data_IF_323223893782
#
_entry.id   IF_323223893782
#
_cell.length_a   1.000
_cell.length_b   1.000
_cell.length_c   1.000
_cell.angle_alpha   90.00
_cell.angle_beta   90.00
_cell.angle_gamma   90.00
#
_symmetry.space_group_name_H-M   'P 1'
#
loop_
_entity.id
_entity.type
_entity.pdbx_description
1 polymer ?
#
# COMPACT_ATOMS: atom_id res chain seq x y z
N UNK A 1 -12.91 -14.80 0.28
CA UNK A 1 -11.03 -14.87 0.05
C UNK A 1 -10.27 -13.43 0.34
N UNK A 2 -9.40 -13.77 0.85
CA UNK A 2 -8.25 -12.41 1.24
C UNK A 2 -7.11 -13.04 0.59
N UNK A 3 -6.54 -11.79 -0.14
CA UNK A 3 -5.00 -11.71 -0.83
C UNK A 3 -3.95 -10.67 0.39
N UNK A 4 -3.04 -10.71 0.61
CA UNK A 4 -2.03 -10.40 1.03
C UNK A 4 -0.67 -9.97 0.22
N UNK A 5 -0.64 -8.60 -0.09
CA UNK A 5 0.57 -8.15 -1.02
C UNK A 5 1.49 -7.72 -0.52
N UNK A 6 2.74 -8.35 -0.57
CA UNK A 6 4.37 -7.92 0.29
C UNK A 6 5.06 -8.28 -0.60
N UNK A 7 6.97 -7.57 -0.57
CA UNK A 7 7.53 -7.85 -1.39
C UNK A 7 8.34 -9.18 -0.30
N UNK A 8 9.30 -10.15 -0.85
CA UNK A 8 9.73 -11.23 -0.09
C UNK A 8 10.91 -10.86 0.79
N UNK A 9 11.14 -9.35 1.21
CA UNK A 9 12.11 -8.72 2.12
C UNK A 9 11.99 -8.61 3.20
N UNK A 10 10.16 -8.90 3.69
CA UNK A 10 9.55 -8.93 4.76
C UNK A 10 9.53 -7.47 5.28
N UNK A 11 9.22 -5.98 4.67
CA UNK A 11 9.43 -4.84 4.83
C UNK A 11 8.28 -4.79 6.07
N UNK A 12 7.79 -5.08 6.54
CA UNK A 12 6.90 -5.12 8.13
C UNK A 12 6.15 -6.56 8.28
N UNK A 13 6.44 -6.46 10.21
CA UNK A 13 6.18 -7.88 10.88
C UNK A 13 5.06 -7.81 10.30
N UNK A 14 4.56 -9.55 9.80
CA UNK A 14 3.11 -10.14 9.52
C UNK A 14 2.67 -10.09 10.52
N UNK A 15 2.83 -9.87 11.85
CA UNK A 15 1.83 -10.02 13.01
C UNK A 15 0.97 -8.68 12.47
N UNK A 16 1.40 -7.75 12.43
CA UNK A 16 0.50 -6.90 12.21
C UNK A 16 -0.66 -7.33 10.86
N UNK A 17 -0.07 -8.04 10.21
CA UNK A 17 -2.01 -8.60 9.29
C UNK A 17 -2.63 -9.07 9.64
N UNK A 18 -2.35 -9.70 10.94
CA UNK A 18 -4.32 -9.98 11.94
C UNK A 18 -4.55 -9.33 12.47
N UNK A 19 -4.26 -7.78 12.91
CA UNK A 19 -4.88 -6.59 12.91
C UNK A 19 -5.38 -5.38 12.17
N UNK A 20 -4.64 -5.59 10.72
CA UNK A 20 -5.28 -5.52 9.40
C UNK A 20 -6.43 -6.34 8.84
N UNK A 21 -6.23 -7.69 9.20
CA UNK A 21 -7.46 -8.49 9.06
C UNK A 21 -8.93 -8.13 9.64
N UNK A 22 -8.60 -7.54 11.13
CA UNK A 22 -9.46 -7.22 12.01
C UNK A 22 -10.24 -5.88 11.90
N UNK A 23 -9.01 -4.96 11.04
CA UNK A 23 -10.01 -3.77 10.53
C UNK A 23 -10.43 -3.76 9.79
N UNK A 24 -10.36 -4.56 8.36
CA UNK A 24 -11.08 -4.69 7.35
C UNK A 24 -12.33 -5.19 7.63
N UNK A 25 -12.52 -6.11 8.80
CA UNK A 25 -14.24 -7.07 9.17
C UNK A 25 -14.64 -5.75 10.00
N UNK A 26 -13.79 -4.98 10.61
CA UNK A 26 -14.60 -3.81 11.75
C UNK A 26 -14.96 -2.85 10.61
N UNK A 27 -14.47 -2.55 9.80
CA UNK A 27 -14.93 -0.75 8.91
C UNK A 27 -15.51 -1.37 7.77
N UNK A 28 -15.90 -2.70 7.71
CA UNK A 28 -15.78 -3.17 6.07
C UNK A 28 -15.69 -2.96 4.67
N UNK A 29 -14.38 -2.61 4.76
CA UNK A 29 -13.42 -1.95 4.05
C UNK A 29 -12.67 -2.93 2.88
N UNK A 30 -12.76 -2.96 1.57
CA UNK A 30 -12.30 -3.77 0.75
C UNK A 30 -10.69 -3.76 0.64
N UNK A 31 -10.33 -2.77 0.88
CA UNK A 31 -8.61 -2.69 1.10
C UNK A 31 -7.89 -1.91 2.10
N UNK A 32 -6.73 -2.40 2.68
CA UNK A 32 -6.51 -1.27 3.24
C UNK A 32 -4.76 -1.62 3.18
N UNK A 33 -4.16 -0.52 2.66
CA UNK A 33 -3.27 -0.04 2.44
C UNK A 33 -2.38 0.66 3.50
N UNK A 34 -0.99 -0.33 4.15
CA UNK A 34 -0.36 -0.23 5.02
C UNK A 34 0.64 0.78 4.21
N UNK A 35 1.30 1.83 5.87
CA UNK A 35 2.08 3.00 5.57
C UNK A 35 3.90 2.62 6.71
N UNK A 36 4.68 2.87 6.49
CA UNK A 36 5.45 2.70 7.56
C UNK A 36 5.64 4.21 7.93
N UNK A 37 5.56 4.13 9.25
CA UNK A 37 5.62 5.43 10.28
C UNK A 37 6.57 5.77 10.58
N UNK A 38 7.64 5.32 10.79
CA UNK A 38 9.11 5.75 10.27
C UNK A 38 10.21 5.77 9.10
N UNK A 39 9.96 6.69 8.69
CA UNK A 39 11.19 7.18 7.83
C UNK A 39 12.10 7.84 7.57
N UNK A 40 12.73 8.27 9.11
CA UNK A 40 13.59 8.97 9.44
C UNK A 40 15.10 8.30 9.06
N UNK A 41 15.28 6.68 8.76
CA UNK A 41 16.72 6.38 8.70
C UNK A 41 16.97 6.47 7.17
N UNK A 42 16.18 6.83 6.20
CA UNK A 42 16.62 6.40 4.74
C UNK A 42 17.00 7.62 4.27
N UNK A 43 17.43 8.93 5.17
CA UNK A 43 17.95 10.20 4.72
C UNK A 43 16.80 10.58 4.06
N UNK A 44 17.62 12.51 3.96
CA UNK A 44 16.41 13.81 3.42
C UNK A 44 16.53 13.32 2.32
N UNK A 45 16.96 12.95 1.43
CA UNK A 45 16.89 13.26 -0.04
C UNK A 45 15.19 12.38 -0.12
N UNK A 46 15.50 10.68 0.12
CA UNK A 46 14.62 9.54 -0.23
C UNK A 46 13.38 10.34 0.38
N UNK A 47 13.10 10.49 1.48
CA UNK A 47 11.76 11.29 2.20
C UNK A 47 11.64 12.72 1.45
N UNK A 48 11.81 13.63 0.77
CA UNK A 48 11.77 14.55 0.02
C UNK A 48 10.59 13.74 -1.66
N UNK A 49 11.95 12.79 -1.97
CA UNK A 49 11.11 12.30 -3.43
C UNK A 49 9.78 11.93 -2.92
N UNK A 50 10.18 10.40 -1.39
CA UNK A 50 8.75 10.19 -1.48
C UNK A 50 7.69 10.92 -1.08
N UNK A 51 7.92 11.82 -0.53
CA UNK A 51 6.49 13.17 -0.05
C UNK A 51 6.21 13.62 -1.81
N UNK A 52 6.93 14.35 -2.29
CA UNK A 52 6.71 14.49 -3.55
C UNK A 52 5.80 13.58 -4.67
N UNK A 53 6.43 13.00 -4.94
CA UNK A 53 5.87 11.79 -5.50
C UNK A 53 4.16 11.40 -4.75
N UNK A 54 4.06 11.16 -3.43
CA UNK A 54 2.80 10.92 -3.12
C UNK A 54 1.70 12.20 -2.96
N UNK A 55 2.68 13.12 -2.74
CA UNK A 55 1.52 14.11 -3.14
C UNK A 55 1.03 14.56 -4.44
N UNK A 56 2.01 14.42 -5.55
CA UNK A 56 1.39 14.53 -7.10
C UNK A 56 0.52 13.21 -7.29
N UNK A 57 0.93 12.12 -7.19
CA UNK A 57 -0.36 11.22 -7.30
C UNK A 57 -1.55 11.30 -6.67
N UNK A 58 -1.73 11.48 -5.25
CA UNK A 58 -2.59 11.95 -4.25
C UNK A 58 -3.38 12.99 -4.67
N UNK A 59 -3.06 14.22 -5.24
CA UNK A 59 -3.64 15.50 -5.88
C UNK A 59 -3.98 15.28 -7.37
N UNK A 60 -3.27 14.26 -8.59
CA UNK A 60 -3.67 14.13 -9.93
C UNK A 60 -4.78 12.65 -9.75
N UNK A 61 -4.69 11.74 -8.89
CA UNK A 61 -6.11 11.26 -8.85
C UNK A 61 -7.10 11.12 -7.78
N UNK A 62 -6.65 11.85 -6.92
CA UNK A 62 -7.81 12.34 -5.41
C UNK A 62 -7.68 11.24 -4.45
N UNK A 63 -6.68 10.68 -4.42
CA UNK A 63 -6.28 9.75 -3.69
C UNK A 63 -5.92 9.88 -2.26
N UNK A 64 -6.31 9.07 -0.93
CA UNK A 64 -6.46 9.38 0.22
C UNK A 64 -5.75 8.47 0.86
N UNK A 65 -4.51 7.81 0.26
CA UNK A 65 -3.55 6.97 1.01
C UNK A 65 -2.36 7.81 1.17
N UNK A 66 -1.70 7.54 2.80
CA UNK A 66 -0.12 8.17 3.24
C UNK A 66 0.69 7.94 2.12
N UNK A 67 0.75 6.39 1.38
CA UNK A 67 1.86 5.83 1.27
C UNK A 67 1.86 4.86 -0.65
N UNK A 68 1.74 5.97 -1.24
CA UNK A 68 0.90 4.39 -2.84
C UNK A 68 2.16 3.44 -2.74
N UNK A 69 3.36 3.67 -2.79
CA UNK A 69 4.41 2.78 -3.01
C UNK A 69 4.65 2.02 -2.14
N UNK A 70 4.08 1.77 -1.33
CA UNK A 70 4.45 0.56 0.05
C UNK A 70 3.71 -0.88 -0.04
N UNK A 71 4.39 -1.37 -0.58
CA UNK A 71 3.84 -3.42 -0.95
C UNK A 71 2.96 -3.88 0.31
N UNK A 72 2.72 -3.23 1.23
CA UNK A 72 2.21 -3.87 2.31
C UNK A 72 0.59 -3.03 1.88
N UNK A 73 -0.22 -4.74 1.24
CA UNK A 73 -1.51 -4.05 0.69
C UNK A 73 -2.27 -5.47 0.90
N UNK A 74 -3.60 -5.11 2.09
CA UNK A 74 -4.58 -6.65 2.41
C UNK A 74 -5.68 -6.12 1.25
N UNK A 75 -6.22 -6.98 0.96
CA UNK A 75 -7.25 -6.51 -0.21
C UNK A 75 -8.24 -8.25 0.07
N UNK A 76 -9.47 -7.67 -0.54
CA UNK A 76 -10.60 -9.05 -0.75
C UNK A 76 -10.12 -9.18 -1.94
N UNK A 77 -9.89 -10.72 -2.66
CA UNK A 77 -10.18 -11.18 -3.12
C UNK A 77 -11.10 -10.46 -4.73
N UNK A 78 -12.09 -10.18 -4.72
CA UNK A 78 -13.14 -10.06 -5.35
C UNK A 78 -12.76 -8.33 -5.84
N UNK A 79 -11.72 -7.71 -5.24
CA UNK A 79 -11.29 -6.35 -5.85
C UNK A 79 -10.36 -6.51 -6.97
N UNK A 80 -9.91 -7.89 -6.67
CA UNK A 80 -8.88 -8.17 -8.03
C UNK A 80 -9.29 -8.67 -8.87
N UNK A 81 -10.78 -9.20 -9.04
CA UNK A 81 -11.14 -10.28 -10.01
C UNK A 81 -11.74 -8.96 -10.93
N UNK A 82 -12.65 -7.71 -10.74
CA UNK A 82 -13.08 -6.87 -11.50
C UNK A 82 -12.44 -5.97 -11.36
N UNK A 83 -11.24 -5.81 -11.63
CA UNK A 83 -10.06 -4.59 -11.81
C UNK A 83 -8.90 -5.82 -13.03
N UNK A 84 -9.08 -4.71 -13.99
CA UNK A 84 -8.28 -4.60 -15.35
C UNK A 84 -6.66 -4.66 -15.04
N UNK A 85 -5.74 -4.98 -14.40
CA UNK A 85 -4.50 -4.36 -13.80
C UNK A 85 -2.87 -4.32 -15.26
N UNK A 86 -2.96 -3.68 -15.43
CA UNK A 86 -2.29 -2.70 -16.64
C UNK A 86 -1.22 -1.60 -16.36
N UNK A 87 0.05 -2.44 -16.51
CA UNK A 87 1.36 -1.46 -15.92
C UNK A 87 2.52 -1.88 -17.03
N UNK A 88 3.09 -1.39 -17.90
CA UNK A 88 4.55 -1.07 -18.34
C UNK A 88 5.45 -0.52 -17.47
N UNK A 89 5.45 -0.23 -16.53
CA UNK A 89 6.22 0.67 -15.40
C UNK A 89 6.31 0.06 -14.31
N UNK A 90 6.53 0.72 -13.04
CA UNK A 90 7.06 0.77 -11.50
C UNK A 90 5.71 1.04 -10.86
N UNK A 91 4.53 1.18 -11.67
CA UNK A 91 3.37 1.44 -11.01
C UNK A 91 2.79 -0.22 -10.36
N UNK A 92 2.93 -1.20 -11.28
CA UNK A 92 2.77 -2.39 -10.59
C UNK A 92 4.09 -3.00 -10.18
N UNK A 93 4.08 -3.64 -9.20
CA UNK A 93 5.50 -4.37 -9.03
C UNK A 93 5.46 -5.85 -9.68
N UNK A 94 6.34 -6.33 -10.46
CA UNK A 94 6.21 -7.45 -11.13
C UNK A 94 7.33 -8.41 -10.42
#
# INVERSE_FOLDING_TARGET
>A
ELVLYTDADLPFDLTVVERAVRLLDEYEVDIISMYRFDRTGEGPRRLVYSYVYNSMIQAMLGLRVRDVNFAGKLLRRCVLDEVDLRSEGSFIDV
#
